data_IF_485113564956
#
_entry.id   IF_485113564956
#
_cell.length_a   1.000
_cell.length_b   1.000
_cell.length_c   1.000
_cell.angle_alpha   90.00
_cell.angle_beta   90.00
_cell.angle_gamma   90.00
#
_symmetry.space_group_name_H-M   'P 1'
#
loop_
_entity.id
_entity.type
_entity.pdbx_description
1 polymer ?
#
# COMPACT_ATOMS: atom_id res chain seq x y z
N UNK A 1 56.21 3.86 7.61
CA UNK A 1 54.99 4.59 6.84
C UNK A 1 54.40 3.53 6.47
N UNK A 2 52.75 3.16 6.99
CA UNK A 2 51.94 2.23 6.58
C UNK A 2 50.93 3.19 6.06
N UNK A 3 50.46 2.79 4.71
CA UNK A 3 49.73 3.44 3.90
C UNK A 3 47.98 2.56 3.93
N UNK A 4 46.99 3.22 4.83
CA UNK A 4 46.18 2.75 5.39
C UNK A 4 44.98 2.55 3.95
N UNK A 5 44.63 1.98 3.01
CA UNK A 5 43.80 1.32 2.29
C UNK A 5 42.26 1.81 2.56
N UNK A 6 42.04 2.88 2.19
CA UNK A 6 39.89 2.91 3.16
C UNK A 6 39.52 2.44 1.96
N UNK A 7 38.91 1.38 1.78
CA UNK A 7 38.02 0.68 0.76
C UNK A 7 36.59 1.30 1.24
N UNK A 8 36.31 2.57 0.00
CA UNK A 8 35.25 2.92 0.24
C UNK A 8 34.03 1.99 -0.40
N UNK A 9 33.50 1.14 0.29
CA UNK A 9 32.36 0.19 0.09
C UNK A 9 31.27 1.82 -0.44
N UNK A 10 30.76 1.56 -1.67
CA UNK A 10 29.52 2.34 -2.06
C UNK A 10 28.79 1.47 -2.03
N UNK A 11 27.75 1.55 -0.79
CA UNK A 11 25.99 1.31 -1.01
C UNK A 11 25.55 2.19 -2.57
N UNK A 12 25.55 1.19 -3.49
CA UNK A 12 24.66 1.15 -4.88
C UNK A 12 23.26 1.12 -4.34
N UNK A 13 22.64 2.54 -3.88
CA UNK A 13 21.21 2.47 -3.50
C UNK A 13 20.45 2.23 -4.90
N UNK A 14 20.78 1.05 -5.53
CA UNK A 14 19.98 1.24 -7.03
C UNK A 14 18.31 1.07 -6.85
N UNK A 15 17.51 2.10 -7.34
CA UNK A 15 16.21 2.36 -7.26
C UNK A 15 15.95 0.92 -8.00
N UNK A 16 15.56 -0.10 -7.52
CA UNK A 16 14.82 -0.87 -7.69
C UNK A 16 13.52 -0.57 -8.73
N UNK A 17 13.50 0.28 -9.88
CA UNK A 17 12.88 0.20 -10.77
C UNK A 17 12.63 -1.21 -11.13
N UNK A 18 10.87 -2.11 -10.43
CA UNK A 18 9.98 -2.53 -10.55
C UNK A 18 10.07 -2.83 -12.19
N UNK A 19 11.14 -3.22 -12.85
CA UNK A 19 10.78 -4.19 -14.46
C UNK A 19 10.06 -5.49 -14.07
N UNK A 20 8.84 -5.46 -13.23
CA UNK A 20 7.33 -6.29 -13.02
C UNK A 20 6.46 -5.44 -14.66
N UNK A 21 6.30 -6.90 -15.82
CA UNK A 21 4.95 -6.59 -16.64
C UNK A 21 4.08 -6.75 -15.88
N UNK A 22 3.72 -5.12 -14.80
CA UNK A 22 2.22 -5.37 -13.81
C UNK A 22 1.10 -5.42 -14.70
N UNK A 23 0.29 -5.98 -13.99
CA UNK A 23 -0.76 -5.44 -14.43
C UNK A 23 -1.41 -4.32 -12.97
N UNK A 24 -0.73 -3.32 -12.94
CA UNK A 24 -1.68 -2.63 -12.05
C UNK A 24 -3.09 -2.48 -11.98
N UNK A 25 -3.87 -2.54 -11.13
CA UNK A 25 -5.15 -3.07 -11.18
C UNK A 25 -6.06 -1.75 -10.32
N UNK A 26 -5.51 -0.86 -9.81
CA UNK A 26 -5.95 -0.10 -9.18
C UNK A 26 -4.78 1.08 -8.56
N UNK A 27 -4.78 2.56 -9.05
CA UNK A 27 -4.09 3.23 -8.62
C UNK A 27 -4.93 4.42 -7.67
N UNK A 28 -4.39 4.58 -6.21
CA UNK A 28 -5.06 5.33 -5.54
C UNK A 28 -4.41 6.22 -4.51
N UNK A 29 -4.73 7.59 -4.24
CA UNK A 29 -4.05 8.45 -3.64
C UNK A 29 -5.06 8.67 -1.99
N UNK A 30 -4.22 9.01 -0.79
CA UNK A 30 -4.56 9.46 -0.25
C UNK A 30 -3.94 10.16 1.19
N UNK A 31 -4.31 9.92 2.22
CA UNK A 31 -3.43 10.52 3.60
C UNK A 31 -3.83 9.46 4.86
N UNK A 32 -2.80 9.12 5.69
CA UNK A 32 -2.67 8.65 6.56
C UNK A 32 -2.24 9.12 7.82
N UNK A 33 -2.29 8.12 9.26
CA UNK A 33 -2.01 8.76 10.46
C UNK A 33 -2.08 7.46 11.36
N UNK A 34 -1.19 7.58 12.01
CA UNK A 34 -0.54 6.39 13.31
C UNK A 34 -1.09 6.90 14.73
N UNK A 35 -1.49 6.54 15.33
CA UNK A 35 -1.75 6.53 17.16
C UNK A 35 -0.71 7.29 17.41
N UNK A 36 -1.00 8.33 18.12
CA UNK A 36 0.26 8.97 18.41
C UNK A 36 0.76 9.93 17.81
N UNK A 37 0.85 9.83 16.28
CA UNK A 37 1.56 10.60 14.99
C UNK A 37 3.13 9.69 14.76
N UNK A 38 3.14 9.97 12.94
CA UNK A 38 4.28 9.12 12.82
C UNK A 38 5.24 10.30 12.12
N UNK A 39 6.80 10.16 12.39
CA UNK A 39 6.97 9.74 13.34
C UNK A 39 7.19 10.02 14.80
N UNK A 40 7.73 9.31 16.25
CA UNK A 40 7.94 7.57 16.33
C UNK A 40 6.91 6.60 15.81
N UNK A 41 7.04 5.67 15.42
CA UNK A 41 6.02 4.18 15.31
C UNK A 41 6.42 3.31 17.00
N UNK A 42 5.21 3.27 18.16
CA UNK A 42 5.44 2.19 18.81
C UNK A 42 4.98 0.97 19.02
N UNK A 43 5.26 0.15 19.24
CA UNK A 43 4.65 -1.13 19.51
C UNK A 43 3.09 -0.90 20.07
N UNK A 44 2.65 -1.57 18.99
CA UNK A 44 1.01 -1.54 19.36
C UNK A 44 0.28 -0.77 19.15
N UNK A 45 0.82 1.48 18.34
CA UNK A 45 0.19 2.15 17.69
C UNK A 45 -0.78 1.54 16.15
N UNK A 46 -1.99 2.12 15.84
CA UNK A 46 -2.64 1.68 14.68
C UNK A 46 -2.06 2.86 13.87
N UNK A 47 -1.91 2.17 12.44
CA UNK A 47 -1.73 2.81 11.12
C UNK A 47 -2.45 2.65 10.65
N UNK A 48 -3.42 3.65 9.87
CA UNK A 48 -4.17 4.01 9.09
C UNK A 48 -4.52 4.67 7.77
N UNK A 49 -4.99 4.12 6.56
CA UNK A 49 -5.15 5.09 5.32
C UNK A 49 -6.54 5.73 4.89
N UNK A 50 -6.89 6.63 4.71
CA UNK A 50 -7.88 7.02 3.89
C UNK A 50 -7.72 7.74 2.83
N UNK A 51 -8.31 6.73 1.10
CA UNK A 51 -8.41 7.59 0.35
C UNK A 51 -9.84 7.50 -1.01
N UNK A 52 -9.15 7.73 -2.44
CA UNK A 52 -9.92 7.62 -3.40
C UNK A 52 -8.98 6.95 -4.45
N UNK A 53 -10.12 5.97 -4.81
CA UNK A 53 -8.82 5.81 -6.47
C UNK A 53 -9.35 6.40 -7.14
N UNK A 54 -8.47 6.68 -8.21
CA UNK A 54 -8.32 7.49 -9.52
C UNK A 54 -7.96 6.85 -10.67
N UNK A 55 -7.74 5.64 -10.60
CA UNK A 55 -7.90 4.24 -12.03
C UNK A 55 -8.07 2.96 -11.31
N UNK A 56 -9.19 2.23 -12.12
CA UNK A 56 -9.02 1.16 -12.34
C UNK A 56 -9.41 0.59 -13.14
N UNK A 57 -8.11 -1.02 -13.58
CA UNK A 57 -7.87 -1.66 -14.60
C UNK A 57 -8.96 -2.97 -14.99
N UNK A 58 -8.67 -3.21 -16.25
CA UNK A 58 -9.11 -4.77 -16.19
C UNK A 58 -8.81 -6.05 -15.16
N UNK A 59 -8.99 -7.01 -14.91
CA UNK A 59 -10.95 -7.31 -15.13
C UNK A 59 -11.64 -6.38 -14.27
N UNK A 60 -11.58 -5.59 -13.69
CA UNK A 60 -12.28 -4.84 -12.79
C UNK A 60 -13.06 -3.72 -13.63
N UNK A 61 -14.12 -3.73 -12.86
CA UNK A 61 -15.23 -2.98 -13.80
C UNK A 61 -15.52 -1.33 -12.76
N UNK A 62 -15.27 -0.47 -13.64
CA UNK A 62 -15.70 1.16 -12.68
C UNK A 62 -16.66 1.69 -13.47
N UNK A 63 -17.11 2.38 -13.14
CA UNK A 63 -18.48 3.57 -13.11
C UNK A 63 -18.03 4.87 -13.12
N UNK A 64 -17.18 5.67 -13.14
CA UNK A 64 -17.03 6.93 -12.86
C UNK A 64 -18.09 7.96 -13.10
N UNK A 65 -19.15 7.38 -13.77
CA UNK A 65 -20.09 8.50 -14.31
C UNK A 65 -21.48 8.60 -13.53
N UNK A 66 -21.09 7.57 -12.69
CA UNK A 66 -22.46 7.48 -11.24
C UNK A 66 -21.62 7.36 -10.27
N UNK A 67 -20.06 7.03 -10.30
CA UNK A 67 -19.71 6.68 -8.83
C UNK A 67 -18.48 7.15 -8.40
N UNK A 68 -18.41 7.08 -7.51
CA UNK A 68 -16.83 7.33 -6.71
C UNK A 68 -16.22 5.99 -5.97
N UNK A 69 -15.39 5.92 -5.84
CA UNK A 69 -15.01 4.87 -5.20
C UNK A 69 -13.71 5.36 -3.90
N UNK A 70 -13.32 4.93 -2.55
CA UNK A 70 -12.77 5.22 -1.40
C UNK A 70 -12.66 3.84 -1.14
N UNK A 71 -11.43 4.21 -0.15
CA UNK A 71 -10.97 3.24 0.55
C UNK A 71 -10.69 3.46 1.68
N UNK A 72 -10.55 2.76 2.43
CA UNK A 72 -9.85 2.87 4.22
C UNK A 72 -9.33 1.44 4.45
N UNK A 73 -7.67 1.50 4.80
CA UNK A 73 -7.15 0.96 5.32
C UNK A 73 -7.34 1.02 7.06
N UNK A 74 -7.27 -0.17 7.97
CA UNK A 74 -7.49 -0.39 9.16
C UNK A 74 -6.41 -1.49 9.98
N UNK A 75 -6.09 -0.72 11.09
CA UNK A 75 -6.17 -2.31 11.88
C UNK A 75 -4.87 -2.74 11.42
N UNK A 76 -3.73 -1.92 10.89
CA UNK A 76 -2.45 -2.22 11.01
C UNK A 76 -1.71 -2.12 11.88
N UNK A 77 -1.40 -3.18 13.11
CA UNK A 77 -0.78 -2.87 14.37
C UNK A 77 1.20 -2.30 14.12
N UNK A 78 1.46 -1.76 14.63
CA UNK A 78 2.74 -1.54 14.54
C UNK A 78 3.61 -2.78 15.24
N UNK A 79 4.78 -2.92 15.11
CA UNK A 79 5.55 -3.75 15.51
C UNK A 79 6.96 -3.35 16.17
N UNK A 80 6.55 -1.77 16.55
CA UNK A 80 7.67 -0.58 16.57
C UNK A 80 8.56 -0.40 15.34
N UNK A 81 9.44 0.10 15.67
CA UNK A 81 10.43 1.10 14.72
C UNK A 81 11.86 0.46 15.06
N UNK A 82 12.63 0.37 13.70
CA UNK A 82 14.05 0.85 13.71
C UNK A 82 14.61 1.57 13.06
N UNK A 83 15.35 2.47 14.07
CA UNK A 83 15.67 3.91 13.34
C UNK A 83 17.70 3.38 12.76
N UNK A 84 18.07 4.00 11.41
CA UNK A 84 19.27 4.33 10.96
C UNK A 84 19.42 5.12 10.63
N UNK A 85 20.07 5.63 11.87
CA UNK A 85 20.00 7.76 11.01
C UNK A 85 18.73 8.53 10.66
N UNK A 86 18.35 8.57 9.67
CA UNK A 86 16.87 9.14 9.27
C UNK A 86 16.31 8.36 8.95
N UNK A 87 16.39 7.56 8.44
CA UNK A 87 15.60 5.99 8.18
C UNK A 87 14.57 5.46 9.11
N UNK A 88 13.70 5.56 9.34
CA UNK A 88 12.78 4.79 10.39
C UNK A 88 11.88 3.86 9.37
N UNK A 89 11.89 2.18 9.55
CA UNK A 89 11.87 1.32 9.11
C UNK A 89 10.52 0.59 10.52
N UNK A 90 9.66 0.38 9.79
CA UNK A 90 8.61 -0.10 10.53
C UNK A 90 7.43 -1.28 9.91
N UNK A 91 7.87 -2.16 10.74
CA UNK A 91 6.61 -3.35 10.34
C UNK A 91 5.15 -3.39 10.75
N UNK A 92 4.27 -3.67 10.30
CA UNK A 92 2.94 -3.94 10.73
C UNK A 92 2.51 -5.19 10.56
N UNK A 93 1.87 -5.50 11.70
CA UNK A 93 1.01 -6.94 11.62
C UNK A 93 -0.33 -6.36 11.23
N UNK A 94 -1.49 -7.50 10.75
CA UNK A 94 -2.68 -7.83 10.86
C UNK A 94 -3.11 -6.71 9.21
N UNK A 95 -4.54 -5.73 9.62
CA UNK A 95 -4.80 -4.57 8.65
C UNK A 95 -6.05 -5.43 7.35
N UNK A 96 -6.82 -4.26 7.44
CA UNK A 96 -7.77 -4.68 6.85
C UNK A 96 -7.52 -3.85 5.63
N UNK A 97 -8.45 -3.91 4.49
CA UNK A 97 -8.08 -2.95 2.94
C UNK A 97 -9.63 -3.13 2.58
N UNK A 98 -10.38 -2.03 2.74
CA UNK A 98 -11.79 -2.16 1.73
C UNK A 98 -12.19 -0.74 1.12
N UNK A 99 -12.36 -1.37 -0.20
CA UNK A 99 -12.78 -0.43 -1.06
C UNK A 99 -14.31 0.27 -1.26
N UNK A 100 -14.82 0.76 -0.84
CA UNK A 100 -16.17 1.29 -1.05
C UNK A 100 -16.79 1.87 -2.61
N UNK A 101 -18.06 1.44 -2.99
CA UNK A 101 -18.97 2.42 -4.06
C UNK A 101 -19.69 3.76 -3.11
N UNK A 102 -19.47 4.56 -3.66
CA UNK A 102 -20.72 5.95 -3.21
C UNK A 102 -20.95 6.47 -4.17
N UNK A 103 -21.83 7.11 -4.20
CA UNK A 103 -22.65 8.15 -5.01
C UNK A 103 -21.99 9.06 -5.58
N UNK A 104 -21.94 9.86 -6.54
CA UNK A 104 -21.39 11.01 -6.86
C UNK A 104 -22.44 12.66 -7.11
N UNK A 105 -22.22 13.54 -5.53
CA UNK A 105 -20.91 13.49 -5.49
C UNK A 105 -20.66 12.90 -4.17
N UNK A 106 -19.24 12.20 -4.51
CA UNK A 106 -18.68 11.60 -3.03
C UNK A 106 -18.96 12.42 -1.94
N UNK A 107 -19.53 11.90 -1.00
CA UNK A 107 -18.71 12.59 0.93
C UNK A 107 -18.05 12.51 1.49
N UNK A 108 -16.82 11.84 1.16
CA UNK A 108 -15.46 11.64 1.24
C UNK A 108 -14.96 12.98 1.90
N UNK A 109 -14.56 13.30 2.88
CA UNK A 109 -13.97 14.65 3.55
C UNK A 109 -13.14 13.75 4.52
N UNK A 110 -11.56 14.21 3.81
CA UNK A 110 -10.48 14.07 4.86
C UNK A 110 -10.63 15.00 6.49
N UNK A 111 -11.63 15.86 6.55
CA UNK A 111 -11.70 16.58 8.07
C UNK A 111 -10.33 17.21 8.76
N UNK A 112 -10.34 17.90 9.09
CA UNK A 112 -8.94 18.39 9.89
C UNK A 112 -8.70 17.99 11.60
N UNK A 113 -10.09 17.63 12.31
CA UNK A 113 -9.37 17.25 13.60
C UNK A 113 -10.53 16.48 14.36
N UNK A 114 -10.13 15.84 15.12
CA UNK A 114 -8.51 14.84 15.30
C UNK A 114 -8.26 14.05 13.89
N UNK A 115 -7.31 13.72 14.16
CA UNK A 115 -6.93 13.65 12.86
C UNK A 115 -8.07 12.89 12.52
N UNK A 116 -9.28 13.73 11.43
CA UNK A 116 -10.65 13.22 10.90
C UNK A 116 -11.11 12.61 11.94
N UNK A 117 -11.91 12.84 12.72
CA UNK A 117 -13.18 12.85 13.35
C UNK A 117 -14.15 12.17 12.68
N UNK A 118 -14.01 12.61 11.41
CA UNK A 118 -15.28 12.18 10.39
C UNK A 118 -15.02 11.47 9.38
N UNK A 119 -13.35 11.70 9.02
CA UNK A 119 -12.86 10.98 7.60
C UNK A 119 -13.05 9.50 7.37
N UNK A 120 -12.59 8.68 8.07
CA UNK A 120 -12.88 7.03 8.16
C UNK A 120 -14.61 7.03 7.98
N UNK A 121 -15.50 7.54 8.86
CA UNK A 121 -16.82 7.36 8.57
C UNK A 121 -17.47 7.63 7.10
N UNK A 122 -16.69 8.75 6.81
CA UNK A 122 -17.00 9.52 4.98
C UNK A 122 -16.71 8.67 4.04
N UNK A 123 -15.48 7.71 4.37
CA UNK A 123 -14.45 6.91 3.44
C UNK A 123 -15.01 5.12 3.24
N UNK A 124 -16.19 4.83 4.21
CA UNK A 124 -16.73 3.77 4.75
C UNK A 124 -18.08 3.92 4.59
N UNK A 125 -18.96 4.98 4.39
CA UNK A 125 -20.69 4.95 4.16
C UNK A 125 -21.02 4.33 3.07
N UNK A 126 -20.40 3.96 1.84
CA UNK A 126 -20.80 4.52 1.08
C UNK A 126 -21.76 3.16 0.92
N UNK A 127 -22.75 2.77 -0.64
CA UNK A 127 -23.59 2.09 -0.94
C UNK A 127 -23.35 0.68 -0.94
N UNK A 128 -22.02 -0.01 -1.18
CA UNK A 128 -21.89 -1.05 -1.08
C UNK A 128 -20.09 -1.06 -1.04
N UNK A 129 -19.78 -2.55 -0.66
CA UNK A 129 -18.20 -3.00 -0.49
C UNK A 129 -18.06 -3.38 -2.12
N UNK A 130 -17.27 -2.27 -2.90
CA UNK A 130 -16.65 -2.92 -4.04
C UNK A 130 -15.62 -4.11 -4.21
N UNK A 131 -14.72 -4.09 -3.04
CA UNK A 131 -13.81 -4.82 -2.82
C UNK A 131 -12.77 -4.64 -1.36
N UNK A 132 -12.85 -6.26 -1.02
CA UNK A 132 -12.84 -6.69 0.55
C UNK A 132 -11.59 -7.35 0.88
N UNK A 133 -10.75 -7.34 1.79
CA UNK A 133 -9.30 -8.17 2.00
C UNK A 133 -8.58 -7.45 3.40
N UNK A 134 -6.97 -8.01 3.42
CA UNK A 134 -6.62 -8.28 4.58
C UNK A 134 -5.34 -8.40 4.33
N UNK A 135 -4.01 -7.33 5.33
CA UNK A 135 -2.80 -7.60 4.86
C UNK A 135 -2.25 -8.82 5.32
N UNK A 136 -1.42 -9.64 4.80
CA UNK A 136 -0.34 -10.81 5.05
C UNK A 136 0.89 -10.78 5.90
N UNK A 137 1.23 -9.05 5.44
CA UNK A 137 2.27 -8.62 5.68
C UNK A 137 2.47 -6.61 5.40
N UNK A 138 3.08 -5.72 5.50
CA UNK A 138 3.27 -4.67 5.86
C UNK A 138 4.28 -3.75 6.51
N UNK A 139 4.71 -3.36 5.67
CA UNK A 139 6.22 -2.76 5.82
C UNK A 139 6.34 -1.30 5.05
N UNK A 140 6.94 -0.42 5.90
CA UNK A 140 7.02 1.38 5.52
C UNK A 140 8.21 1.74 6.12
N UNK A 141 9.09 2.73 5.24
CA UNK A 141 10.17 2.97 5.19
C UNK A 141 9.87 4.50 5.06
N UNK A 142 10.46 5.43 5.99
CA UNK A 142 9.95 6.82 5.98
C UNK A 142 11.87 7.30 6.28
N UNK A 143 12.09 8.61 5.52
CA UNK A 143 13.20 9.04 5.78
C UNK A 143 13.06 10.90 6.07
N UNK A 144 12.82 11.07 7.56
CA UNK A 144 12.60 12.04 8.00
C UNK A 144 13.86 13.53 7.43
N UNK A 145 14.47 12.82 6.97
CA UNK A 145 15.29 14.05 6.13
C UNK A 145 14.96 14.67 4.98
N UNK A 146 13.88 14.03 3.89
CA UNK A 146 13.44 14.46 2.79
C UNK A 146 12.14 14.49 3.61
N UNK A 147 11.88 13.83 3.86
CA UNK A 147 10.66 13.32 4.79
C UNK A 147 9.33 12.96 3.46
N UNK A 148 9.86 11.88 3.09
CA UNK A 148 9.83 10.75 2.15
C UNK A 148 10.06 9.20 2.26
N UNK A 149 9.24 8.59 1.83
CA UNK A 149 9.65 6.89 1.51
C UNK A 149 8.80 6.64 0.90
N UNK A 150 8.38 4.76 1.29
CA UNK A 150 7.55 4.17 0.48
C UNK A 150 6.87 3.41 1.88
N UNK A 151 5.76 2.26 1.68
CA UNK A 151 5.65 1.04 2.30
C UNK A 151 4.89 -0.04 1.17
N UNK A 152 5.12 -1.22 1.37
CA UNK A 152 4.67 -2.43 0.85
C UNK A 152 4.20 -3.12 1.11
N UNK A 153 2.96 -3.60 1.12
CA UNK A 153 1.51 -4.37 1.52
C UNK A 153 1.08 -5.42 0.93
N UNK A 154 1.78 -6.53 1.54
CA UNK A 154 0.97 -8.31 0.55
C UNK A 154 -0.39 -8.65 1.08
N UNK A 155 -1.31 -7.91 0.13
CA UNK A 155 -3.24 -8.35 0.38
C UNK A 155 -3.27 -9.82 -0.38
N UNK A 156 -4.64 -9.83 0.54
CA UNK A 156 -4.98 -11.14 -0.13
C UNK A 156 -6.66 -10.47 0.12
N UNK A 157 -7.53 -10.68 -1.20
CA UNK A 157 -8.75 -9.96 -1.38
C UNK A 157 -9.98 -11.55 -0.46
N UNK A 158 -11.13 -10.91 -0.34
CA UNK A 158 -12.31 -12.07 0.43
C UNK A 158 -12.97 -11.85 0.21
N UNK A 159 -13.56 -10.14 -0.48
CA UNK A 159 -15.05 -10.62 -0.59
C UNK A 159 -15.29 -9.50 -1.33
N UNK A 160 -16.24 -8.60 -1.84
CA UNK A 160 -16.90 -7.54 -2.09
C UNK A 160 -17.78 -7.95 -3.71
N UNK A 161 -18.36 -6.83 -3.96
CA UNK A 161 -19.52 -6.89 -5.44
C UNK A 161 -18.13 -7.43 -6.73
N UNK A 162 -17.18 -6.99 -6.61
CA UNK A 162 -16.09 -6.86 -8.19
C UNK A 162 -15.31 -8.49 -7.34
N UNK A 163 -15.23 -9.16 -6.81
CA UNK A 163 -14.65 -10.15 -5.83
C UNK A 163 -14.37 -10.96 -6.49
N UNK A 164 -15.81 -11.81 -7.67
CA UNK A 164 -15.83 -12.75 -8.46
C UNK A 164 -15.39 -12.47 -10.09
N UNK A 165 -15.06 -11.75 -10.23
CA UNK A 165 -14.16 -11.45 -11.32
C UNK A 165 -12.65 -11.18 -10.97
N UNK A 166 -11.99 -11.44 -10.18
CA UNK A 166 -10.64 -11.90 -9.80
C UNK A 166 -10.08 -13.00 -10.50
N UNK A 167 -9.19 -13.06 -10.68
CA UNK A 167 -8.18 -14.17 -11.27
C UNK A 167 -7.53 -14.90 -10.09
N UNK A 168 -7.18 -14.58 -9.25
CA UNK A 168 -6.31 -14.98 -7.63
C UNK A 168 -7.16 -13.96 -6.79
N UNK A 169 -6.61 -14.79 -5.72
CA UNK A 169 -7.36 -13.97 -4.61
C UNK A 169 -6.26 -13.32 -3.70
N UNK A 170 -4.88 -13.64 -3.91
CA UNK A 170 -3.79 -13.86 -2.67
C UNK A 170 -2.64 -13.57 -3.49
N UNK A 171 -1.66 -13.23 -3.60
CA UNK A 171 -0.51 -12.83 -4.18
C UNK A 171 -0.67 -10.91 -4.83
N UNK A 172 -1.41 -10.21 -4.30
CA UNK A 172 -1.62 -8.16 -4.38
C UNK A 172 -0.60 -8.51 -3.44
N UNK A 173 -0.04 -6.75 -4.20
CA UNK A 173 0.60 -6.21 -3.27
C UNK A 173 0.08 -4.27 -3.57
N UNK A 174 -0.15 -3.77 -2.32
CA UNK A 174 -0.28 -2.74 -2.24
C UNK A 174 1.36 -1.69 -2.20
N UNK A 175 1.58 -0.80 -2.87
CA UNK A 175 2.37 -0.13 -2.59
C UNK A 175 2.58 1.14 -3.32
N UNK A 176 3.03 1.89 -2.07
CA UNK A 176 3.29 3.44 -2.51
C UNK A 176 3.97 4.25 -1.98
N UNK A 177 4.25 5.29 -2.42
CA UNK A 177 5.56 6.84 -2.45
C UNK A 177 4.61 7.28 -1.29
N UNK A 178 5.04 7.52 0.09
CA UNK A 178 4.51 8.40 0.97
C UNK A 178 5.71 9.61 0.69
N UNK A 179 4.63 10.95 1.50
CA UNK A 179 4.73 12.01 1.14
C UNK A 179 4.91 12.80 2.88
N UNK A 180 5.82 13.86 3.83
CA UNK A 180 5.21 14.64 4.85
C UNK A 180 4.46 16.10 4.62
N UNK A 181 3.43 15.59 3.25
CA UNK A 181 2.94 17.41 2.86
C UNK A 181 1.48 15.93 3.06
N UNK A 182 0.84 16.72 4.15
CA UNK A 182 -0.41 15.88 4.35
C UNK A 182 -1.19 17.03 5.10
N UNK A 183 -2.65 16.94 5.01
CA UNK A 183 -3.77 17.85 5.75
C UNK A 183 -3.18 17.91 6.97
N UNK A 184 -3.42 19.01 7.54
CA UNK A 184 -3.96 18.70 9.54
C UNK A 184 -4.60 17.49 9.63
N UNK A 185 -3.60 16.91 10.63
CA UNK A 185 -4.48 15.75 11.56
C UNK A 185 -4.15 14.60 10.64
N UNK A 186 -3.31 14.51 9.32
CA UNK A 186 -2.61 13.24 8.88
C UNK A 186 -1.21 13.62 9.15
N UNK A 187 -0.67 12.06 9.35
CA UNK A 187 0.93 12.17 8.78
C UNK A 187 1.70 12.03 7.60
N UNK A 188 1.15 11.25 6.43
CA UNK A 188 1.50 11.52 5.96
C UNK A 188 0.68 11.33 4.67
N UNK A 189 0.88 11.87 3.11
CA UNK A 189 0.00 12.00 1.83
C UNK A 189 0.48 10.35 1.52
N UNK A 190 -0.18 9.54 0.69
CA UNK A 190 0.27 8.33 -0.13
C UNK A 190 -0.35 8.66 -1.64
N UNK A 191 0.95 8.00 -2.41
CA UNK A 191 0.25 7.83 -3.94
C UNK A 191 0.89 6.54 -4.05
N UNK A 192 0.00 5.42 -4.58
CA UNK A 192 0.11 4.15 -5.03
C UNK A 192 -0.72 3.42 -5.71
N UNK A 193 -0.11 1.94 -5.83
CA UNK A 193 -0.99 1.17 -6.94
C UNK A 193 -1.47 -0.50 -6.20
N UNK A 194 -2.52 -0.71 -6.56
CA UNK A 194 -2.25 -2.16 -6.22
C UNK A 194 -2.15 -2.86 -7.50
N UNK A 195 -1.41 -3.96 -7.66
CA UNK A 195 -0.89 -4.94 -8.38
C UNK A 195 -1.25 -6.73 -8.27
N UNK A 196 -1.45 -7.06 -9.05
CA UNK A 196 -1.09 -8.42 -9.05
C UNK A 196 0.05 -8.97 -9.23
N UNK A 197 1.07 -9.17 -8.68
CA UNK A 197 2.37 -10.18 -8.33
C UNK A 197 1.96 -11.38 -9.06
N UNK A 198 2.51 -11.43 -10.44
CA UNK A 198 2.67 -13.00 -10.93
C UNK A 198 4.03 -13.24 -10.81
N UNK A 199 3.57 -14.56 -9.54
CA UNK A 199 5.24 -15.10 -9.75
C UNK A 199 4.98 -15.88 -10.93
N UNK A 200 5.89 -15.80 -12.31
CA UNK A 200 6.05 -16.16 -13.46
C UNK A 200 7.24 -17.94 -12.52
N UNK A 201 5.56 -19.08 -12.82
CA UNK A 201 6.57 -20.49 -12.78
C UNK A 201 6.66 -20.98 -14.18
N UNK A 202 7.87 -20.39 -14.38
CA UNK A 202 8.84 -20.85 -15.71
C UNK A 202 9.85 -21.87 -15.31
N UNK A 203 10.18 -22.62 -13.95
CA UNK A 203 11.49 -23.40 -13.80
C UNK A 203 10.69 -24.46 -13.72
N UNK A 204 9.77 -25.18 -14.42
CA UNK A 204 9.33 -26.64 -14.69
C UNK A 204 9.25 -27.01 -16.30
N UNK A 205 9.85 -26.08 -17.16
CA UNK A 205 9.55 -26.18 -18.42
C UNK A 205 11.12 -27.00 -18.79
N UNK A 206 12.25 -26.46 -18.79
CA UNK A 206 13.06 -27.08 -19.11
C UNK A 206 14.03 -28.35 -18.75
N UNK A 207 12.99 -28.72 -17.35
CA UNK A 207 13.10 -30.13 -17.30
C UNK A 207 12.58 -31.53 -18.04
N UNK A 208 11.62 -31.11 -18.64
CA UNK A 208 10.77 -31.75 -18.95
C UNK A 208 10.95 -31.87 -21.02
N UNK A 209 11.98 -30.50 -21.38
CA UNK A 209 11.97 -30.90 -22.42
C UNK A 209 13.48 -31.51 -22.86
N UNK A 210 14.27 -31.65 -21.69
CA UNK A 210 15.36 -32.91 -21.29
C UNK A 210 15.40 -34.23 -21.30
N UNK A 211 13.82 -34.25 -20.95
CA UNK A 211 13.41 -35.85 -21.10
C UNK A 211 13.14 -36.49 -22.40
N UNK A 212 12.67 -35.85 -23.35
CA UNK A 212 11.75 -36.26 -24.66
C UNK A 212 13.61 -36.53 -25.73
N UNK A 213 14.48 -35.85 -25.33
CA UNK A 213 15.93 -36.00 -26.22
C UNK A 213 16.69 -37.21 -25.75
N UNK A 214 16.01 -38.23 -25.19
CA UNK A 214 16.97 -39.67 -24.60
C UNK A 214 16.46 -40.51 -25.23
#
# INVERSE_FOLDING_TARGET
MKKATILALGMLVGSVGSAFGDNQILHVSGNSWEDGGFPPSAVGDEYSIVGVLNDIEQPLVWDTDNYAYNFYVRDLVSLGETVIGTLHLVAYSGGLFTIYVDWLPSNADYGIDPPNGTAPSTFQDGISTYLDGFFTGFNMTLNTATASGSFNGTLTFTGGDVFPLLQATDGWTFGANVAGISPEGYDLFINGDVFLTIVSVEESSFGNIKALYR
#
